data_IF_973001547643
#
_entry.id   IF_973001547643
#
_cell.length_a   1.000
_cell.length_b   1.000
_cell.length_c   1.000
_cell.angle_alpha   90.00
_cell.angle_beta   90.00
_cell.angle_gamma   90.00
#
_symmetry.space_group_name_H-M   'P 1'
#
loop_
_entity.id
_entity.type
_entity.pdbx_description
1 polymer ?
#
# COMPACT_ATOMS: atom_id res chain seq x y z
N UNK A 1 0.46 14.54 -15.54
CA UNK A 1 0.11 13.57 -14.37
C UNK A 1 -0.96 12.92 -14.66
N UNK A 2 -2.09 13.41 -14.81
CA UNK A 2 -3.48 12.49 -15.54
C UNK A 2 -3.26 11.45 -15.82
N UNK A 3 -2.79 11.55 -17.47
CA UNK A 3 -3.01 10.75 -18.03
C UNK A 3 -1.64 9.28 -17.40
N UNK A 4 -0.76 9.38 -16.56
CA UNK A 4 0.23 8.60 -15.99
C UNK A 4 -0.73 8.14 -14.45
N UNK A 5 -1.53 9.09 -14.28
CA UNK A 5 -2.22 8.65 -12.52
C UNK A 5 -3.57 7.56 -13.09
N UNK A 6 -4.15 7.56 -14.18
CA UNK A 6 -5.51 7.19 -15.19
C UNK A 6 -4.48 6.12 -15.38
N UNK A 7 -3.67 5.46 -16.11
CA UNK A 7 -2.87 4.32 -16.82
C UNK A 7 -2.56 3.56 -15.61
N UNK A 8 -2.30 4.28 -14.55
CA UNK A 8 -2.16 2.93 -13.11
C UNK A 8 -2.83 2.88 -12.22
N UNK A 9 -3.55 3.85 -12.41
CA UNK A 9 -4.69 3.32 -11.45
C UNK A 9 -5.69 1.88 -12.66
N UNK A 10 -5.83 2.00 -14.07
CA UNK A 10 -6.36 1.36 -14.46
C UNK A 10 -5.55 -0.08 -14.74
N UNK A 11 -4.50 -0.01 -14.10
CA UNK A 11 -2.85 -1.01 -14.29
C UNK A 11 -3.70 -2.30 -12.98
N UNK A 12 -3.55 -1.54 -12.38
CA UNK A 12 -3.95 -1.62 -10.66
C UNK A 12 -5.29 -2.89 -10.92
N UNK A 13 -6.63 -1.70 -11.55
CA UNK A 13 -7.78 -2.98 -11.38
C UNK A 13 -7.76 -4.29 -12.33
N UNK A 14 -6.83 -3.49 -13.66
CA UNK A 14 -6.97 -4.86 -14.26
C UNK A 14 -6.41 -6.17 -14.15
N UNK A 15 -5.20 -5.43 -13.24
CA UNK A 15 -4.21 -6.52 -13.01
C UNK A 15 -4.82 -7.74 -11.76
N UNK A 16 -5.44 -7.33 -11.25
CA UNK A 16 -6.05 -8.48 -10.12
C UNK A 16 -7.27 -9.62 -10.78
N UNK A 17 -7.87 -8.56 -11.64
CA UNK A 17 -8.48 -9.52 -12.19
C UNK A 17 -8.24 -10.43 -13.48
N UNK A 18 -7.31 -10.17 -14.30
CA UNK A 18 -6.41 -11.13 -15.16
C UNK A 18 -5.59 -11.60 -14.75
N UNK A 19 -4.81 -11.35 -13.09
CA UNK A 19 -4.49 -12.57 -12.72
C UNK A 19 -5.23 -13.27 -12.26
N UNK A 20 -6.14 -13.05 -11.65
CA UNK A 20 -7.09 -14.16 -11.06
C UNK A 20 -7.70 -15.09 -11.79
N UNK A 21 -8.07 -14.23 -13.53
CA UNK A 21 -8.71 -15.46 -14.66
C UNK A 21 -7.63 -16.38 -15.13
N UNK A 22 -6.54 -15.87 -15.19
CA UNK A 22 -5.28 -16.76 -15.47
C UNK A 22 -4.63 -17.66 -14.86
N UNK A 23 -5.01 -17.28 -13.21
CA UNK A 23 -4.93 -18.19 -11.86
C UNK A 23 -5.97 -19.30 -12.18
N UNK A 24 -7.03 -19.61 -12.37
CA UNK A 24 -8.31 -19.96 -12.79
C UNK A 24 -7.80 -21.25 -13.70
N UNK A 25 -7.56 -20.34 -15.10
CA UNK A 25 -7.42 -21.01 -15.91
C UNK A 25 -5.68 -22.11 -16.41
N UNK A 26 -4.95 -21.39 -15.67
CA UNK A 26 -3.48 -22.23 -15.81
C UNK A 26 -2.61 -22.13 -14.36
N UNK A 27 -3.24 -22.12 -13.24
CA UNK A 27 -2.72 -21.84 -11.88
C UNK A 27 -1.96 -20.68 -12.06
N UNK A 28 -0.85 -20.61 -10.93
CA UNK A 28 0.13 -19.30 -10.29
C UNK A 28 0.91 -19.09 -11.71
N UNK A 29 1.44 -20.10 -12.25
CA UNK A 29 2.77 -20.18 -13.24
C UNK A 29 2.24 -19.65 -14.47
N UNK A 30 1.03 -19.84 -15.11
CA UNK A 30 0.18 -19.22 -16.42
C UNK A 30 0.83 -17.14 -16.14
N UNK A 31 -0.13 -17.26 -14.98
CA UNK A 31 0.45 -15.88 -14.32
C UNK A 31 1.54 -14.79 -14.49
N UNK A 32 2.53 -15.54 -13.98
CA UNK A 32 4.55 -15.43 -14.05
C UNK A 32 4.75 -15.18 -15.38
N UNK A 33 4.87 -16.38 -16.10
CA UNK A 33 4.83 -15.89 -17.52
C UNK A 33 4.51 -15.60 -18.26
N UNK A 34 2.94 -15.08 -18.00
CA UNK A 34 2.19 -13.75 -18.67
C UNK A 34 2.91 -12.67 -17.96
N UNK A 35 3.33 -12.14 -16.85
CA UNK A 35 4.10 -11.17 -16.55
C UNK A 35 5.70 -11.62 -16.90
N UNK A 36 5.94 -12.60 -17.19
CA UNK A 36 7.64 -11.87 -17.77
C UNK A 36 7.37 -11.78 -18.74
N UNK A 37 6.30 -12.60 -19.81
CA UNK A 37 6.50 -11.76 -21.22
C UNK A 37 6.51 -9.88 -21.46
N UNK A 38 5.12 -9.81 -20.85
CA UNK A 38 4.92 -8.73 -20.81
C UNK A 38 6.07 -7.28 -20.29
N UNK A 39 6.64 -7.86 -19.41
CA UNK A 39 8.04 -6.97 -19.01
C UNK A 39 9.15 -7.25 -19.96
N UNK A 40 9.30 -8.67 -20.44
CA UNK A 40 10.42 -8.08 -21.40
C UNK A 40 9.96 -7.57 -22.49
N UNK A 41 8.39 -7.25 -23.03
CA UNK A 41 7.86 -6.59 -24.20
C UNK A 41 8.13 -4.83 -23.41
N UNK A 42 7.92 -4.69 -22.28
CA UNK A 42 8.25 -3.24 -21.91
C UNK A 42 9.95 -3.08 -22.12
N UNK A 43 10.53 -4.21 -21.59
CA UNK A 43 12.18 -3.42 -21.68
C UNK A 43 12.52 -3.20 -23.07
N UNK A 44 12.25 -4.25 -23.30
CA UNK A 44 12.24 -3.53 -25.41
C UNK A 44 11.86 -3.15 -25.83
N UNK A 45 10.52 -1.98 -25.64
CA UNK A 45 10.19 -0.98 -26.40
C UNK A 45 11.33 0.19 -25.74
N UNK A 46 10.85 0.13 -24.57
CA UNK A 46 11.88 1.15 -23.49
C UNK A 46 13.59 1.18 -23.99
N UNK A 47 14.05 0.19 -24.49
CA UNK A 47 15.59 0.40 -24.89
C UNK A 47 15.46 0.28 -26.42
N UNK A 48 14.01 0.83 -27.30
CA UNK A 48 14.27 1.33 -28.70
C UNK A 48 13.64 2.82 -28.66
N UNK A 49 13.12 3.30 -27.47
CA UNK A 49 12.43 4.29 -27.41
C UNK A 49 12.73 5.63 -26.68
N UNK A 50 14.08 5.14 -25.31
CA UNK A 50 14.73 5.75 -24.63
C UNK A 50 16.23 6.79 -24.91
N UNK A 51 16.31 8.06 -25.38
CA UNK A 51 17.36 8.38 -25.84
C UNK A 51 18.84 7.71 -24.95
N UNK A 52 19.96 7.58 -25.81
CA UNK A 52 21.08 7.67 -24.84
C UNK A 52 21.32 8.59 -23.80
N UNK A 53 21.38 7.98 -22.64
CA UNK A 53 21.56 8.21 -21.09
C UNK A 53 22.70 9.56 -21.37
N UNK A 54 22.64 11.14 -21.44
CA UNK A 54 23.57 11.72 -21.16
C UNK A 54 24.37 11.70 -20.06
N UNK A 55 26.03 11.85 -20.15
CA UNK A 55 27.00 11.28 -19.60
C UNK A 55 26.05 11.98 -18.24
N UNK A 56 25.96 10.85 -16.99
CA UNK A 56 26.24 11.75 -15.53
C UNK A 56 27.43 12.82 -15.44
N UNK A 57 26.80 14.42 -15.67
CA UNK A 57 27.36 15.73 -15.74
C UNK A 57 28.43 15.32 -14.64
N UNK A 58 29.81 16.07 -14.67
CA UNK A 58 30.88 15.96 -13.80
C UNK A 58 30.80 16.60 -12.07
N UNK A 59 29.54 16.55 -11.73
CA UNK A 59 29.26 17.03 -10.35
C UNK A 59 28.17 15.83 -9.68
N UNK A 60 27.82 14.47 -9.92
CA UNK A 60 27.79 13.52 -9.29
C UNK A 60 27.86 13.15 -7.64
N UNK A 61 26.89 12.97 -7.01
CA UNK A 61 27.48 11.99 -5.61
C UNK A 61 28.28 11.19 -6.03
N UNK A 62 29.67 10.61 -5.02
CA UNK A 62 29.87 9.58 -5.52
C UNK A 62 28.68 8.41 -4.86
N UNK A 63 28.29 7.50 -5.21
CA UNK A 63 27.31 6.42 -4.93
C UNK A 63 27.69 6.43 -3.04
N UNK A 64 28.48 6.05 -2.49
CA UNK A 64 28.72 6.24 -1.00
C UNK A 64 28.52 7.31 -0.57
N UNK A 65 28.70 8.79 -1.16
CA UNK A 65 28.22 9.84 -0.56
C UNK A 65 26.72 10.03 -0.87
N UNK A 66 26.53 9.42 -1.81
CA UNK A 66 24.87 9.30 -1.93
C UNK A 66 24.28 8.85 -1.02
N UNK A 67 24.31 7.95 -0.54
CA UNK A 67 24.02 6.64 0.66
C UNK A 67 23.95 7.35 1.77
N UNK A 68 25.63 8.25 2.39
CA UNK A 68 26.34 8.65 3.51
C UNK A 68 24.38 9.96 3.75
N UNK A 69 24.75 10.82 2.30
CA UNK A 69 23.47 11.70 2.44
C UNK A 69 22.37 11.26 2.57
N UNK A 70 21.36 9.85 2.05
CA UNK A 70 20.05 9.56 2.26
C UNK A 70 20.24 9.75 4.16
N UNK A 71 21.21 8.72 4.65
CA UNK A 71 21.13 8.79 5.91
C UNK A 71 21.35 9.97 6.95
N UNK A 72 22.26 10.68 6.27
CA UNK A 72 22.16 12.13 6.83
C UNK A 72 20.53 12.89 7.05
N UNK A 73 20.03 12.62 5.88
CA UNK A 73 18.76 13.51 5.79
C UNK A 73 18.04 12.44 6.75
N UNK A 74 18.05 11.48 6.71
CA UNK A 74 16.81 10.91 8.11
C UNK A 74 17.21 11.04 9.38
N UNK A 75 18.65 11.68 9.83
CA UNK A 75 18.98 11.94 10.95
C UNK A 75 18.36 13.26 11.32
N UNK A 76 18.55 14.05 10.25
CA UNK A 76 18.62 15.62 10.41
C UNK A 76 16.99 15.99 10.55
N UNK A 77 16.24 15.40 9.47
CA UNK A 77 14.62 15.56 9.41
C UNK A 77 13.88 14.74 10.13
N UNK A 78 12.87 15.37 11.37
CA UNK A 78 12.64 14.78 12.16
C UNK A 78 11.14 14.14 11.38
N UNK A 79 10.43 15.03 10.55
CA UNK A 79 9.40 15.06 9.78
C UNK A 79 9.68 13.79 8.93
N UNK A 80 10.36 13.54 8.64
CA UNK A 80 10.55 12.30 7.57
C UNK A 80 10.69 10.94 8.47
N UNK A 81 11.32 10.90 9.60
CA UNK A 81 11.54 9.77 10.26
C UNK A 81 9.87 9.78 10.97
N UNK A 82 9.37 10.52 11.31
CA UNK A 82 7.89 10.26 11.47
C UNK A 82 7.04 9.73 10.65
N UNK A 83 7.05 10.60 9.26
CA UNK A 83 6.34 10.44 8.22
C UNK A 83 6.84 8.19 7.36
N UNK A 84 7.90 8.55 7.78
CA UNK A 84 8.40 7.04 7.41
C UNK A 84 7.87 5.77 8.44
N UNK A 85 7.80 6.44 9.85
CA UNK A 85 7.01 5.34 10.61
C UNK A 85 6.02 5.40 10.05
N UNK A 86 5.23 5.88 9.79
CA UNK A 86 3.86 5.96 9.46
C UNK A 86 3.76 5.46 7.84
N UNK A 87 5.05 5.16 7.28
CA UNK A 87 4.82 4.31 5.91
C UNK A 87 4.77 2.87 6.44
N UNK A 88 5.89 2.60 7.24
CA UNK A 88 5.86 1.59 8.02
C UNK A 88 4.68 0.72 8.32
N UNK A 89 4.21 1.47 9.36
CA UNK A 89 2.42 0.73 9.96
C UNK A 89 1.44 0.55 8.95
N UNK A 90 1.02 1.99 8.03
CA UNK A 90 0.28 1.60 7.27
C UNK A 90 0.33 0.57 6.15
N UNK A 91 1.71 0.54 5.54
CA UNK A 91 1.68 -0.61 4.84
C UNK A 91 1.76 -2.48 5.23
N UNK A 92 2.40 -2.17 6.43
CA UNK A 92 2.16 -3.31 7.36
C UNK A 92 0.61 -3.55 7.29
N UNK A 93 -0.44 -2.76 7.68
CA UNK A 93 -1.52 -2.89 7.49
C UNK A 93 -1.91 -3.11 6.46
N UNK A 94 -1.90 -2.62 5.20
CA UNK A 94 -2.35 -2.99 4.00
C UNK A 94 -1.75 -4.47 3.41
N UNK A 95 -0.63 -4.82 3.85
CA UNK A 95 -0.53 -6.42 3.36
C UNK A 95 -0.58 -7.49 4.53
N UNK A 96 -1.21 -6.68 6.08
CA UNK A 96 -1.66 -7.80 7.04
C UNK A 96 -3.25 -8.19 6.39
N UNK A 97 -3.98 -7.62 5.76
CA UNK A 97 -5.75 -7.72 5.08
C UNK A 97 -4.70 -8.31 3.66
N UNK A 98 -4.28 -7.59 2.96
CA UNK A 98 -4.45 -8.27 1.84
C UNK A 98 -3.53 -9.61 1.22
N UNK A 99 -2.74 -9.68 1.90
CA UNK A 99 -1.96 -11.12 1.96
C UNK A 99 -2.65 -12.38 1.81
N UNK A 100 -3.40 -12.51 3.37
CA UNK A 100 -4.20 -13.86 3.80
C UNK A 100 -5.87 -13.90 2.95
N UNK A 101 -5.66 -12.90 2.42
CA UNK A 101 -7.14 -12.60 2.16
C UNK A 101 -8.24 -13.43 1.42
N UNK A 102 -6.91 -14.33 0.22
CA UNK A 102 -7.68 -15.22 -0.47
C UNK A 102 -8.02 -16.95 0.80
N UNK A 103 -7.09 -16.75 1.31
CA UNK A 103 -6.94 -18.18 2.57
C UNK A 103 -8.19 -18.23 3.41
N UNK A 104 -9.27 -17.49 3.95
CA UNK A 104 -10.61 -17.53 4.38
C UNK A 104 -11.54 -17.54 3.38
N UNK A 105 -11.56 -17.01 2.00
CA UNK A 105 -12.15 -16.67 1.14
C UNK A 105 -12.20 -18.01 -0.02
N UNK A 106 -11.11 -18.72 -0.11
CA UNK A 106 -10.91 -20.14 -1.08
C UNK A 106 -12.07 -21.19 -0.07
N UNK A 107 -11.14 -21.09 0.93
CA UNK A 107 -11.69 -22.10 2.17
C UNK A 107 -13.10 -22.04 2.50
N UNK A 108 -13.81 -23.31 3.09
CA UNK A 108 -15.33 -23.34 3.49
C UNK A 108 -15.38 -21.91 4.42
N UNK A 109 -16.43 -21.43 4.65
CA UNK A 109 -17.70 -21.88 4.29
C UNK A 109 -17.96 -20.57 2.65
N UNK A 110 -17.03 -20.18 2.26
CA UNK A 110 -16.86 -19.51 1.01
C UNK A 110 -16.87 -20.08 -0.60
N UNK A 111 -15.87 -20.67 -0.16
CA UNK A 111 -15.18 -21.40 -1.86
C UNK A 111 -15.10 -20.77 -2.60
N UNK A 112 -14.64 -19.95 -2.48
CA UNK A 112 -14.86 -18.56 -3.92
C UNK A 112 -13.32 -18.79 -5.14
N UNK A 113 -14.09 -18.55 -6.15
CA UNK A 113 -12.82 -18.97 -7.40
C UNK A 113 -12.38 -17.78 -6.99
N UNK A 114 -10.50 -17.71 -7.64
CA UNK A 114 -9.88 -16.65 -7.24
C UNK A 114 -10.29 -15.59 -8.49
N UNK A 115 -10.79 -15.58 -9.52
CA UNK A 115 -11.15 -14.60 -10.20
C UNK A 115 -12.21 -13.23 -9.45
N UNK A 116 -13.09 -14.45 -8.47
CA UNK A 116 -14.07 -13.77 -7.58
C UNK A 116 -13.45 -13.03 -6.56
N UNK A 117 -12.32 -13.47 -6.07
CA UNK A 117 -11.51 -13.28 -5.15
C UNK A 117 -10.87 -11.69 -5.27
N UNK A 118 -10.15 -12.33 -6.55
CA UNK A 118 -9.63 -10.73 -7.62
C UNK A 118 -10.72 -9.28 -7.18
N UNK A 119 -12.15 -9.39 -7.65
CA UNK A 119 -13.00 -8.37 -7.79
C UNK A 119 -13.04 -7.68 -6.42
N UNK A 120 -12.76 -7.96 -5.05
CA UNK A 120 -12.76 -7.41 -3.62
C UNK A 120 -11.46 -6.31 -4.43
N UNK A 121 -10.37 -6.97 -5.15
CA UNK A 121 -9.69 -5.40 -5.33
C UNK A 121 -10.14 -4.33 -6.01
N UNK A 122 -10.67 -4.49 -6.57
CA UNK A 122 -11.99 -3.03 -6.71
C UNK A 122 -12.70 -2.32 -6.10
N UNK A 123 -12.43 -2.64 -5.15
CA UNK A 123 -12.94 -2.44 -3.88
C UNK A 123 -11.45 -1.57 -3.17
N UNK A 124 -10.21 -1.90 -3.32
CA UNK A 124 -9.82 -1.33 -2.95
C UNK A 124 -9.26 0.36 -4.07
N UNK A 125 -9.36 0.06 -5.32
CA UNK A 125 -9.60 1.33 -5.89
C UNK A 125 -10.29 2.18 -5.95
N UNK A 126 -11.53 2.36 -5.57
CA UNK A 126 -12.21 3.24 -4.90
C UNK A 126 -11.34 3.94 -3.66
N UNK A 127 -11.20 3.16 -2.68
CA UNK A 127 -9.60 4.09 -1.95
C UNK A 127 -8.84 4.58 -2.69
N UNK A 128 -7.88 4.14 -3.85
CA UNK A 128 -6.58 4.68 -4.31
C UNK A 128 -7.45 5.52 -5.23
N UNK A 129 -8.98 5.49 -5.92
CA UNK A 129 -9.42 7.21 -6.81
C UNK A 129 -9.66 8.10 -5.75
N UNK A 130 -10.11 8.03 -4.52
CA UNK A 130 -10.67 8.89 -3.53
C UNK A 130 -9.38 9.09 -2.81
N UNK A 131 -7.84 8.99 -2.78
CA UNK A 131 -6.67 9.87 -2.57
C UNK A 131 -6.61 11.56 -3.09
N UNK A 132 -6.70 11.41 -3.92
CA UNK A 132 -6.98 12.81 -4.53
C UNK A 132 -7.60 14.16 -3.43
N UNK A 133 -8.95 13.15 -2.61
CA UNK A 133 -9.66 14.92 -2.26
C UNK A 133 -8.62 14.65 -0.82
N UNK A 134 -7.99 13.42 -0.54
CA UNK A 134 -6.95 13.54 0.96
C UNK A 134 -5.92 14.39 0.55
N UNK A 135 -5.20 14.92 -0.67
CA UNK A 135 -4.42 15.56 -1.21
C UNK A 135 -5.01 17.05 -1.14
N UNK A 136 -6.19 17.39 -1.91
CA UNK A 136 -6.21 18.59 -1.70
C UNK A 136 -6.96 19.00 -0.17
N UNK A 137 -7.06 18.35 0.50
CA UNK A 137 -7.54 18.32 2.06
C UNK A 137 -5.97 18.77 2.99
N UNK A 138 -5.27 18.17 2.22
CA UNK A 138 -3.35 18.33 2.82
C UNK A 138 -3.29 19.91 2.58
N UNK A 139 -3.34 19.73 1.14
CA UNK A 139 -3.08 21.37 0.77
C UNK A 139 -3.66 22.69 1.37
N UNK A 140 -4.60 22.35 1.70
CA UNK A 140 -5.27 22.96 2.24
C UNK A 140 -4.70 23.48 3.48
N UNK A 141 -3.52 22.52 4.53
CA UNK A 141 -3.27 22.97 5.62
C UNK A 141 -4.32 21.89 6.76
N UNK A 142 -4.58 21.29 6.17
CA UNK A 142 -5.46 19.84 7.08
C UNK A 142 -4.67 18.83 7.50
N UNK A 143 -3.47 18.36 6.55
CA UNK A 143 -3.18 17.76 6.73
C UNK A 143 -3.10 16.52 7.99
N UNK A 144 -2.73 17.16 9.23
CA UNK A 144 -2.55 16.72 10.68
C UNK A 144 -4.10 15.82 10.75
N UNK A 145 -5.14 16.84 10.52
CA UNK A 145 -6.26 16.49 11.01
C UNK A 145 -6.82 15.15 9.94
N UNK A 146 -6.74 15.65 9.02
CA UNK A 146 -6.64 14.01 7.53
C UNK A 146 -5.89 13.14 8.15
N UNK A 147 -4.57 12.85 8.38
CA UNK A 147 -3.99 12.43 8.79
C UNK A 147 -4.82 11.03 10.25
N UNK A 148 -5.27 12.11 11.09
CA UNK A 148 -5.58 11.36 12.07
C UNK A 148 -7.60 10.85 11.72
N UNK A 149 -8.14 11.29 11.11
CA UNK A 149 -8.99 10.98 10.77
C UNK A 149 -9.16 9.77 10.16
N UNK A 150 -7.96 9.67 9.12
CA UNK A 150 -7.96 8.06 8.28
C UNK A 150 -7.04 7.33 9.27
N UNK A 151 -6.23 7.60 10.50
CA UNK A 151 -6.03 6.51 11.45
C UNK A 151 -7.34 6.05 12.25
N UNK A 152 -7.62 7.05 12.36
CA UNK A 152 -9.09 6.14 13.25
C UNK A 152 -9.88 5.45 12.49
N UNK A 153 -10.14 5.83 11.03
CA UNK A 153 -10.85 4.84 9.88
C UNK A 153 -10.12 3.42 9.82
N UNK A 154 -9.14 3.59 9.58
CA UNK A 154 -7.91 2.57 9.07
C UNK A 154 -8.34 1.85 10.48
N UNK A 155 -8.30 2.05 11.81
CA UNK A 155 -8.34 1.19 13.21
C UNK A 155 -10.25 0.69 13.10
N UNK A 156 -11.28 1.33 12.99
CA UNK A 156 -12.14 0.97 12.76
C UNK A 156 -12.67 0.26 11.37
N UNK A 157 -12.02 0.38 10.56
CA UNK A 157 -12.17 -0.68 9.00
C UNK A 157 -11.91 -2.22 9.58
N UNK A 158 -11.37 -2.71 10.49
CA UNK A 158 -11.24 -3.79 10.85
C UNK A 158 -12.39 -4.51 11.49
N UNK A 159 -13.27 -3.89 12.00
CA UNK A 159 -14.42 -4.77 12.80
C UNK A 159 -15.27 -5.19 11.50
N UNK A 160 -16.01 -4.38 10.70
CA UNK A 160 -16.37 -5.20 9.41
C UNK A 160 -15.43 -6.14 8.66
N UNK A 161 -14.46 -6.20 9.04
CA UNK A 161 -13.39 -7.42 8.09
C UNK A 161 -13.53 -8.24 9.43
N UNK A 162 -13.54 -8.11 10.23
CA UNK A 162 -13.29 -9.31 11.23
C UNK A 162 -14.22 -10.00 11.21
N UNK A 163 -16.15 -9.41 10.88
CA UNK A 163 -16.78 -10.38 11.00
C UNK A 163 -16.72 -11.68 10.17
N UNK A 164 -15.93 -11.84 8.67
CA UNK A 164 -15.94 -12.99 8.19
C UNK A 164 -15.21 -13.91 8.92
N UNK A 165 -14.46 -14.08 10.39
CA UNK A 165 -14.10 -14.81 11.01
C UNK A 165 -14.87 -15.94 12.01
N UNK A 166 -16.30 -15.12 11.89
CA UNK A 166 -17.52 -15.12 13.01
C UNK A 166 -18.60 -16.35 12.08
N UNK A 167 -19.27 -15.43 11.26
CA UNK A 167 -20.44 -15.32 10.92
C UNK A 167 -20.08 -16.05 9.38
N UNK A 168 -21.15 -16.37 8.90
CA UNK A 168 -21.96 -16.23 7.37
C UNK A 168 -22.78 -15.95 6.28
N UNK A 169 -22.69 -15.46 5.54
CA UNK A 169 -23.69 -14.86 4.87
C UNK A 169 -23.80 -13.46 3.89
N UNK A 170 -24.23 -13.81 2.75
CA UNK A 170 -24.29 -12.63 1.70
C UNK A 170 -24.10 -10.93 2.44
N UNK A 171 -24.25 -10.42 3.58
CA UNK A 171 -24.18 -9.36 4.29
C UNK A 171 -22.40 -9.82 5.28
N UNK A 172 -21.94 -10.41 4.97
CA UNK A 172 -20.40 -10.88 5.31
C UNK A 172 -19.80 -9.84 4.65
N UNK A 173 -19.80 -10.23 3.20
CA UNK A 173 -19.26 -9.96 2.05
C UNK A 173 -19.08 -8.74 2.13
N UNK A 174 -20.65 -8.09 1.93
CA UNK A 174 -20.74 -6.73 2.20
C UNK A 174 -19.91 -5.84 3.12
N UNK A 175 -20.26 -6.26 4.16
CA UNK A 175 -19.36 -5.85 5.34
C UNK A 175 -17.74 -5.75 4.79
N UNK A 176 -17.21 -6.90 4.44
CA UNK A 176 -15.79 -7.18 3.90
C UNK A 176 -15.94 -6.20 2.98
N UNK A 177 -16.31 -5.72 2.17
CA UNK A 177 -16.36 -5.06 0.84
C UNK A 177 -16.23 -3.68 1.74
N UNK A 178 -16.93 -3.03 2.34
CA UNK A 178 -17.06 -1.67 3.42
C UNK A 178 -15.82 -1.67 3.85
N UNK A 179 -15.41 -2.69 5.00
CA UNK A 179 -14.05 -2.97 5.35
C UNK A 179 -13.15 -2.59 4.84
N UNK A 180 -13.05 -2.81 3.52
CA UNK A 180 -11.34 -2.81 2.30
C UNK A 180 -11.67 -1.46 1.87
N UNK A 181 -12.94 -0.98 1.63
CA UNK A 181 -12.94 0.50 1.15
C UNK A 181 -12.54 1.80 1.96
N UNK A 182 -12.90 1.20 3.77
CA UNK A 182 -12.74 1.93 4.43
C UNK A 182 -10.89 1.84 4.65
N UNK A 183 -10.46 0.83 5.02
CA UNK A 183 -8.75 0.87 4.95
C UNK A 183 -8.21 0.92 3.96
N UNK A 184 -8.51 0.85 2.94
CA UNK A 184 -7.47 1.56 1.56
C UNK A 184 -7.82 3.31 1.33
N UNK A 185 -9.22 3.70 1.54
CA UNK A 185 -9.25 4.72 1.59
C UNK A 185 -8.46 5.56 2.92
N UNK A 186 -8.69 5.26 4.05
CA UNK A 186 -7.31 5.66 5.12
C UNK A 186 -6.05 5.52 4.55
N UNK A 187 -5.64 4.27 4.10
CA UNK A 187 -4.22 4.44 4.05
C UNK A 187 -3.48 5.04 2.85
N UNK A 188 -4.57 4.97 1.92
CA UNK A 188 -4.04 6.44 1.02
C UNK A 188 -4.13 7.55 1.47
N UNK A 189 -4.64 7.87 2.28
CA UNK A 189 -5.44 9.05 2.63
C UNK A 189 -4.14 9.56 3.26
N UNK A 190 -3.50 9.11 4.37
CA UNK A 190 -2.13 8.84 5.00
C UNK A 190 -1.04 8.50 4.07
N UNK A 191 -1.21 8.00 3.12
CA UNK A 191 -0.21 7.92 2.65
C UNK A 191 0.54 9.33 1.62
N UNK A 192 -0.79 9.69 0.77
CA UNK A 192 -0.51 10.98 0.24
C UNK A 192 -0.49 12.59 0.96
N UNK A 193 -0.82 12.12 2.35
CA UNK A 193 -0.79 13.12 3.29
C UNK A 193 1.18 13.22 3.61
N UNK A 194 1.68 12.13 3.91
CA UNK A 194 2.71 11.86 4.29
C UNK A 194 3.64 12.64 3.02
N UNK A 195 3.46 12.27 1.73
CA UNK A 195 4.06 12.85 0.57
C UNK A 195 4.00 14.11 0.52
N UNK A 196 2.46 14.52 0.60
CA UNK A 196 2.63 16.33 0.74
C UNK A 196 3.52 17.21 1.76
N UNK A 197 3.85 16.46 2.96
CA UNK A 197 4.29 16.71 3.74
C UNK A 197 6.12 16.36 3.85
N UNK A 198 6.35 15.47 3.05
CA UNK A 198 7.58 15.09 2.76
C UNK A 198 8.40 15.69 1.59
N UNK A 199 7.52 16.26 0.62
CA UNK A 199 8.23 16.72 -0.78
C UNK A 199 8.44 18.29 -0.65
N UNK A 200 7.90 19.09 0.17
CA UNK A 200 8.33 20.07 0.04
C UNK A 200 9.58 20.87 1.08
N UNK A 201 10.11 19.45 2.02
CA UNK A 201 10.95 20.06 2.97
C UNK A 201 12.18 20.48 1.98
N UNK A 202 12.50 19.64 1.33
CA UNK A 202 14.00 19.77 0.79
C UNK A 202 14.10 19.07 -0.84
N UNK A 203 13.60 20.51 -1.67
CA UNK A 203 13.20 20.27 -3.49
C UNK A 203 14.69 19.69 -4.05
N UNK A 204 15.45 19.74 -3.36
CA UNK A 204 16.81 19.81 -4.02
C UNK A 204 17.31 18.32 -3.58
N UNK A 205 16.87 17.47 -3.04
CA UNK A 205 17.48 16.48 -2.11
C UNK A 205 16.02 15.35 -2.22
N UNK A 206 15.05 15.64 -3.35
CA UNK A 206 13.48 14.90 -3.69
C UNK A 206 13.46 13.52 -3.95
N UNK A 207 14.36 13.23 -4.21
CA UNK A 207 14.61 11.70 -5.17
C UNK A 207 14.64 10.94 -3.59
N UNK A 208 16.06 11.60 -2.70
CA UNK A 208 16.73 10.52 -1.66
C UNK A 208 15.57 10.77 -0.34
N UNK A 209 14.81 11.96 -0.65
CA UNK A 209 13.58 11.74 0.75
C UNK A 209 12.50 10.59 0.10
N UNK A 210 12.15 10.96 -1.38
CA UNK A 210 11.01 9.79 -1.61
C UNK A 210 11.78 8.06 -1.63
N UNK A 211 12.79 7.32 -2.05
CA UNK A 211 13.59 6.72 -1.60
C UNK A 211 13.83 6.48 -0.18
N UNK A 212 14.50 7.07 0.43
CA UNK A 212 13.90 6.62 2.03
C UNK A 212 12.51 6.28 2.63
N UNK A 213 11.89 7.13 1.98
CA UNK A 213 10.36 7.07 2.21
C UNK A 213 10.05 5.23 2.06
N UNK A 214 10.30 5.16 0.79
CA UNK A 214 9.88 4.02 -0.01
C UNK A 214 10.67 2.44 0.63
N UNK A 215 11.57 2.74 1.44
CA UNK A 215 12.41 1.86 2.13
C UNK A 215 11.62 1.10 3.16
N UNK A 216 10.77 2.50 3.85
CA UNK A 216 9.96 1.89 5.06
C UNK A 216 9.21 1.31 4.76
N UNK A 217 8.08 1.98 3.56
CA UNK A 217 7.13 0.93 3.08
C UNK A 217 7.19 -0.39 2.69
N UNK A 218 8.25 -0.26 1.75
CA UNK A 218 8.93 -1.91 1.19
C UNK A 218 8.97 -2.99 2.46
N UNK A 219 9.64 -2.20 3.66
CA UNK A 219 10.05 -3.25 4.75
C UNK A 219 8.79 -3.21 5.37
N UNK A 220 7.47 -2.73 5.48
CA UNK A 220 6.81 -2.27 6.27
C UNK A 220 5.71 -3.30 5.44
N UNK A 221 5.50 -3.57 3.78
CA UNK A 221 4.65 -4.48 2.96
C UNK A 221 5.55 -5.91 3.71
N UNK A 222 6.37 -6.09 3.68
CA UNK A 222 7.11 -7.21 3.54
C UNK A 222 6.98 -7.59 5.25
N UNK A 223 6.96 -7.05 6.17
CA UNK A 223 6.92 -7.43 7.32
C UNK A 223 5.19 -7.56 7.74
N UNK A 224 4.66 -7.14 7.59
CA UNK A 224 3.11 -6.88 6.99
C UNK A 224 2.46 -8.65 6.93
N UNK A 225 3.02 -8.95 5.35
CA UNK A 225 2.99 -9.93 4.62
C UNK A 225 3.28 -11.15 5.46
N UNK A 226 4.45 -11.56 6.24
CA UNK A 226 4.77 -12.57 6.72
C UNK A 226 4.48 -12.47 8.07
N UNK A 227 4.19 -11.18 8.79
CA UNK A 227 3.50 -11.85 10.16
C UNK A 227 1.65 -11.94 9.67
N UNK A 228 1.08 -11.75 8.96
CA UNK A 228 0.20 -11.66 9.04
C UNK A 228 -0.27 -13.53 8.20
N UNK A 229 0.58 -14.01 7.52
CA UNK A 229 0.85 -15.37 6.70
C UNK A 229 0.68 -16.02 8.36
N UNK A 230 1.92 -16.23 9.13
CA UNK A 230 1.91 -16.35 10.34
C UNK A 230 1.08 -16.31 11.21
N UNK A 231 0.18 -14.98 11.63
CA UNK A 231 -0.57 -14.79 12.70
C UNK A 231 -2.03 -15.60 11.81
N UNK A 232 -2.21 -15.69 10.68
CA UNK A 232 -3.55 -16.51 10.15
C UNK A 232 -3.01 -18.01 10.34
N UNK A 233 -1.97 -18.67 10.24
CA UNK A 233 -1.57 -19.91 10.77
C UNK A 233 -1.88 -20.01 11.95
N UNK A 234 -1.50 -19.50 12.83
CA UNK A 234 -1.76 -19.72 14.50
C UNK A 234 -2.99 -19.36 14.78
N UNK A 235 -3.74 -18.48 14.57
CA UNK A 235 -4.71 -17.82 15.10
C UNK A 235 -6.40 -17.72 14.15
N UNK A 236 -5.87 -18.10 12.77
CA UNK A 236 -6.90 -18.05 11.87
C UNK A 236 -7.17 -16.41 10.74
N UNK A 237 -8.22 -16.21 10.68
CA UNK A 237 -8.64 -14.68 10.39
C UNK A 237 -8.75 -13.64 11.28
N UNK A 238 -9.24 -14.15 12.69
CA UNK A 238 -9.27 -13.75 13.79
C UNK A 238 -8.00 -12.92 14.72
N UNK A 239 -7.06 -14.00 14.22
CA UNK A 239 -5.33 -13.58 14.18
C UNK A 239 -5.22 -12.05 13.18
N UNK A 240 -5.15 -13.00 12.55
CA UNK A 240 -5.09 -11.26 11.10
C UNK A 240 -5.37 -9.93 11.34
N UNK A 241 -6.66 -10.11 11.71
CA UNK A 241 -7.46 -8.86 12.02
C UNK A 241 -7.08 -8.24 13.61
N UNK A 242 -6.83 -9.15 14.76
CA UNK A 242 -6.19 -8.45 15.87
C UNK A 242 -4.47 -8.00 15.60
N UNK A 243 -4.43 -8.64 14.73
CA UNK A 243 -2.89 -7.64 13.98
C UNK A 243 -2.72 -6.70 13.65
N UNK A 244 -3.63 -6.38 12.30
CA UNK A 244 -4.33 -5.63 11.73
C UNK A 244 -4.89 -4.07 12.25
N UNK A 245 -5.82 -4.95 13.25
CA UNK A 245 -6.45 -3.64 14.18
C UNK A 245 -4.98 -2.94 15.33
N UNK A 246 -4.14 -4.05 15.82
CA UNK A 246 -2.70 -3.86 16.53
C UNK A 246 -2.05 -2.74 15.85
N UNK A 247 -1.74 -3.18 15.03
CA UNK A 247 -0.30 -1.79 14.03
C UNK A 247 -1.26 -0.97 13.56
N UNK A 248 -2.34 -0.51 13.26
CA UNK A 248 -3.87 0.87 13.03
C UNK A 248 -3.95 1.27 14.43
N UNK A 249 -3.78 0.56 15.66
CA UNK A 249 -4.12 1.17 16.70
C UNK A 249 -3.05 2.09 17.35
N UNK A 250 -1.05 1.44 17.20
CA UNK A 250 -0.03 1.75 17.22
C UNK A 250 0.33 3.01 16.25
N UNK A 251 0.02 2.83 14.62
CA UNK A 251 -0.29 3.87 14.46
C UNK A 251 -0.68 5.01 14.68
N UNK A 252 -2.17 5.15 15.47
CA UNK A 252 -2.96 6.13 15.86
C UNK A 252 -2.28 7.03 17.42
N UNK A 253 -1.86 5.86 18.14
CA UNK A 253 -0.97 6.47 19.22
C UNK A 253 -0.11 6.99 18.88
N UNK A 254 1.25 6.45 17.52
CA UNK A 254 2.37 7.53 17.23
C UNK A 254 1.66 8.76 17.15
N UNK A 255 0.55 8.99 16.24
CA UNK A 255 0.20 10.50 15.57
C UNK A 255 -0.58 10.99 16.87
N UNK A 256 -1.27 10.08 18.07
CA UNK A 256 -1.12 11.04 19.17
C UNK A 256 -0.37 11.43 19.79
N UNK A 257 0.87 10.75 20.18
CA UNK A 257 2.05 11.38 20.94
C UNK A 257 3.08 12.71 20.08
N UNK A 258 3.28 11.99 18.96
CA UNK A 258 4.14 12.83 17.70
C UNK A 258 3.83 14.14 17.95
N UNK A 259 2.23 14.59 18.36
CA UNK A 259 1.71 15.83 17.53
C UNK A 259 1.44 16.99 19.36
N UNK A 260 1.88 15.80 20.35
CA UNK A 260 1.90 16.69 21.68
C UNK A 260 3.44 17.76 21.82
#
# INVERSE_FOLDING_TARGET
MGIVTGGVVTGILSARIFAGVLADLGGWRLVYLTLSGLTLGMALVLARVLPPRAPAGPGGLSYPALLRSMVLLFREERVLRLRAAFAFLIFATFNVLWAPLVLPLSGPPWSLPHSVTGLFGLAGLAGALSAGRAGQLADRGLARRTTGVALVLMLLAWGPIAVLGWFSGAWVLAALVLGILLLDLAIQAVHVTNQSLIFPLRPEARSRLVGGYMVFYSLGSAAGALSATMAYAAAGWPGVCLLGAGLSAAALVLWAVAWE
#
